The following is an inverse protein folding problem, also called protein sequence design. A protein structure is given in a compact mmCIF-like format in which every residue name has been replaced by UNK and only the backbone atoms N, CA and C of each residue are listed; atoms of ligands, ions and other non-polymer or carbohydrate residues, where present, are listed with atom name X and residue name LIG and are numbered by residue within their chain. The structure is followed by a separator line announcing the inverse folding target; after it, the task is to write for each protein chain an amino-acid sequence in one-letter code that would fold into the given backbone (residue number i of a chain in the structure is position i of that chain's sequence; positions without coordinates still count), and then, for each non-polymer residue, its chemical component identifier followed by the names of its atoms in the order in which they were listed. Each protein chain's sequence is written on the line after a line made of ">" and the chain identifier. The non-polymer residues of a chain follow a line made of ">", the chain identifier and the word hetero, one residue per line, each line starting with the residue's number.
data_IF_276078679483
#
_entry.id   IF_276078679483
#
_cell.length_a   1.000
_cell.length_b   1.000
_cell.length_c   1.000
_cell.angle_alpha   90.00
_cell.angle_beta   90.00
_cell.angle_gamma   90.00
#
_symmetry.space_group_name_H-M   'P 1'
#
loop_
_entity.id
_entity.type
_entity.pdbx_description
1 polymer ?
#
# COMPACT_ATOMS: atom_id res chain seq x y z
N UNK A 1 -42.31 31.15 23.00
CA UNK A 1 -41.21 32.10 22.61
C UNK A 1 -40.23 31.26 23.05
N UNK A 2 -39.44 30.85 21.99
CA UNK A 2 -39.09 31.51 20.66
C UNK A 2 -38.81 30.23 19.49
N UNK A 3 -39.19 30.75 18.25
CA UNK A 3 -39.24 30.04 17.02
C UNK A 3 -38.68 30.86 16.34
N UNK A 4 -37.30 30.67 15.83
CA UNK A 4 -36.55 30.87 14.95
C UNK A 4 -36.81 29.82 13.57
N UNK A 5 -37.51 30.66 12.99
CA UNK A 5 -37.96 30.49 11.59
C UNK A 5 -36.61 30.73 10.36
N UNK A 6 -35.72 29.99 10.07
CA UNK A 6 -34.30 30.11 9.37
C UNK A 6 -35.32 30.54 7.93
N UNK A 7 -35.45 31.69 7.38
CA UNK A 7 -35.96 32.03 5.73
C UNK A 7 -35.03 31.11 4.99
N UNK A 8 -35.97 30.34 4.12
CA UNK A 8 -35.61 29.96 2.62
C UNK A 8 -34.53 31.28 1.80
N UNK A 9 -33.36 30.49 1.84
CA UNK A 9 -32.98 31.58 0.27
C UNK A 9 -33.39 31.35 -0.79
N UNK A 10 -34.18 32.45 -1.09
CA UNK A 10 -34.85 32.63 -2.51
C UNK A 10 -33.89 32.94 -3.88
N UNK A 11 -33.53 32.27 -4.14
CA UNK A 11 -33.05 32.66 -5.68
C UNK A 11 -33.35 33.84 -6.34
N UNK A 12 -32.23 34.60 -6.64
CA UNK A 12 -32.26 35.43 -8.23
C UNK A 12 -31.57 34.96 -8.86
N UNK A 13 -32.33 35.05 -9.93
CA UNK A 13 -32.53 34.58 -11.30
C UNK A 13 -31.40 35.71 -12.24
N UNK A 14 -30.35 36.56 -11.91
CA UNK A 14 -29.98 37.26 -12.64
C UNK A 14 -28.45 37.05 -13.18
N UNK A 15 -27.98 35.82 -13.00
CA UNK A 15 -26.66 35.76 -13.11
C UNK A 15 -26.51 34.35 -14.73
N UNK A 16 -27.46 33.85 -14.79
CA UNK A 16 -27.38 32.71 -15.74
C UNK A 16 -27.38 33.19 -17.18
N UNK A 17 -27.38 34.70 -17.47
CA UNK A 17 -27.28 35.17 -18.89
C UNK A 17 -25.68 36.26 -19.13
N UNK A 18 -24.74 35.66 -19.01
CA UNK A 18 -23.26 35.60 -19.42
C UNK A 18 -22.48 35.02 -19.59
N UNK A 19 -22.81 33.85 -20.29
CA UNK A 19 -21.93 32.49 -20.55
C UNK A 19 -22.01 32.30 -22.01
N UNK A 20 -22.91 32.67 -23.05
CA UNK A 20 -23.31 32.43 -24.47
C UNK A 20 -22.65 33.60 -25.30
N UNK A 21 -21.40 33.71 -25.88
CA UNK A 21 -20.74 34.72 -26.56
C UNK A 21 -19.24 34.38 -26.50
N UNK A 22 -18.86 33.45 -26.85
CA UNK A 22 -17.16 33.11 -27.51
C UNK A 22 -17.81 31.64 -28.59
N UNK A 23 -18.12 31.33 -28.97
CA UNK A 23 -18.01 31.89 -30.54
C UNK A 23 -16.64 30.75 -30.85
N UNK A 24 -17.12 29.71 -31.28
CA UNK A 24 -16.71 29.71 -33.01
C UNK A 24 -16.56 29.68 -33.93
N UNK A 25 -15.24 29.83 -33.76
CA UNK A 25 -14.32 30.64 -35.25
C UNK A 25 -12.80 29.82 -34.81
N UNK A 26 -12.95 28.47 -34.90
CA UNK A 26 -11.71 27.71 -35.99
C UNK A 26 -11.92 26.46 -36.06
N UNK A 27 -13.23 25.91 -36.66
CA UNK A 27 -13.30 24.59 -37.68
C UNK A 27 -12.84 25.23 -38.71
N UNK A 28 -11.93 24.26 -39.73
CA UNK A 28 -11.49 24.46 -41.05
C UNK A 28 -10.56 24.71 -41.82
N UNK A 29 -9.46 23.98 -41.54
CA UNK A 29 -8.45 23.65 -42.77
C UNK A 29 -7.08 23.28 -42.56
N UNK A 30 -6.94 22.18 -42.92
CA UNK A 30 -5.94 21.42 -43.62
C UNK A 30 -5.77 19.66 -43.72
N UNK A 31 -6.84 19.66 -44.20
CA UNK A 31 -6.24 18.09 -45.27
C UNK A 31 -5.46 18.37 -45.65
N UNK A 32 -4.08 17.93 -46.01
CA UNK A 32 -3.64 17.17 -47.30
C UNK A 32 -2.03 16.59 -46.36
N UNK A 33 -2.06 15.12 -46.49
CA UNK A 33 -0.33 14.44 -46.47
C UNK A 33 -0.41 13.12 -45.77
N UNK A 34 -1.02 12.24 -47.01
CA UNK A 34 -1.18 10.93 -46.38
C UNK A 34 0.61 10.50 -45.79
N UNK A 35 1.00 9.76 -44.44
CA UNK A 35 1.92 8.22 -45.43
C UNK A 35 1.46 7.23 -44.23
N UNK A 36 0.38 6.52 -43.95
CA UNK A 36 1.53 5.10 -43.40
C UNK A 36 2.79 5.16 -42.97
N UNK A 37 2.57 5.27 -41.67
CA UNK A 37 3.61 4.24 -40.91
C UNK A 37 3.19 3.84 -39.85
N UNK A 38 2.49 2.31 -40.48
CA UNK A 38 2.97 0.98 -39.90
C UNK A 38 2.98 0.43 -38.83
N UNK A 39 1.48 0.15 -38.34
CA UNK A 39 1.97 -0.96 -37.31
C UNK A 39 2.59 -2.41 -37.28
N UNK A 40 4.30 -1.86 -37.06
CA UNK A 40 4.96 -3.45 -36.43
C UNK A 40 5.94 -2.13 -35.55
N UNK A 41 5.78 -2.89 -34.40
CA UNK A 41 6.51 -3.99 -33.65
C UNK A 41 6.11 -3.94 -32.32
N UNK A 42 5.07 -4.08 -32.42
CA UNK A 42 4.62 -5.12 -30.94
C UNK A 42 4.44 -6.73 -30.66
N UNK A 43 4.68 -7.96 -31.94
CA UNK A 43 4.65 -9.18 -31.79
C UNK A 43 5.62 -9.82 -31.11
N UNK A 44 5.03 -10.55 -30.26
CA UNK A 44 5.68 -11.76 -29.01
C UNK A 44 6.84 -11.53 -29.09
N UNK A 45 7.10 -11.97 -30.29
CA UNK A 45 8.59 -12.75 -30.98
C UNK A 45 9.79 -12.17 -30.76
N UNK A 46 9.28 -10.53 -30.82
CA UNK A 46 10.65 -9.61 -30.44
C UNK A 46 11.67 -9.65 -28.86
N UNK A 47 10.55 -10.33 -27.99
CA UNK A 47 10.71 -10.81 -26.61
C UNK A 47 11.34 -11.77 -26.51
N UNK A 48 11.87 -12.87 -26.97
CA UNK A 48 12.60 -13.85 -27.19
C UNK A 48 14.23 -13.68 -27.44
N UNK A 49 14.32 -12.59 -27.67
CA UNK A 49 15.83 -12.58 -28.04
C UNK A 49 16.87 -11.73 -27.14
N UNK A 50 16.30 -11.38 -26.09
CA UNK A 50 16.66 -11.01 -24.87
C UNK A 50 17.63 -11.45 -23.80
N UNK A 51 17.07 -12.63 -23.40
CA UNK A 51 17.17 -13.88 -22.95
C UNK A 51 18.93 -14.59 -23.22
N UNK A 52 20.09 -14.39 -23.48
CA UNK A 52 21.15 -14.80 -23.16
C UNK A 52 21.79 -14.74 -21.91
N UNK A 53 21.90 -16.09 -21.23
CA UNK A 53 22.65 -15.43 -20.10
C UNK A 53 24.03 -15.94 -20.37
N UNK A 54 24.78 -14.82 -20.22
CA UNK A 54 25.82 -14.50 -20.04
C UNK A 54 26.66 -14.87 -18.86
N UNK A 55 27.07 -16.17 -18.39
CA UNK A 55 27.76 -16.64 -17.66
C UNK A 55 27.02 -17.99 -16.93
N UNK A 56 28.19 -18.70 -16.68
CA UNK A 56 27.94 -19.94 -15.62
C UNK A 56 28.20 -19.65 -13.99
N UNK A 57 27.70 -19.44 -13.27
CA UNK A 57 28.12 -19.18 -11.88
C UNK A 57 28.26 -20.37 -11.31
N UNK A 58 29.36 -21.20 -10.91
CA UNK A 58 29.82 -22.13 -10.21
C UNK A 58 30.01 -21.89 -8.78
N UNK A 59 28.86 -22.67 -7.97
CA UNK A 59 28.46 -22.65 -6.11
C UNK A 59 29.60 -24.09 -5.94
N UNK A 60 30.64 -23.38 -5.48
CA UNK A 60 31.30 -24.38 -4.33
C UNK A 60 31.40 -24.46 -3.00
N UNK A 61 30.70 -25.46 -2.19
CA UNK A 61 30.47 -25.46 -0.71
C UNK A 61 31.45 -25.77 0.10
N UNK A 62 31.68 -25.21 0.79
CA UNK A 62 32.70 -25.48 2.15
C UNK A 62 34.57 -25.70 2.17
N UNK A 63 34.97 -25.31 3.39
CA UNK A 63 34.61 -25.63 4.68
C UNK A 63 35.41 -24.52 5.65
N UNK A 64 35.00 -24.95 6.76
CA UNK A 64 35.48 -24.54 8.41
C UNK A 64 36.91 -24.66 8.54
N UNK A 65 37.12 -23.85 9.48
CA UNK A 65 37.85 -23.48 10.53
C UNK A 65 37.92 -22.20 11.28
N UNK A 66 37.49 -22.10 12.43
CA UNK A 66 38.23 -21.74 14.16
C UNK A 66 39.76 -21.29 14.49
N UNK A 67 39.74 -20.62 14.97
CA UNK A 67 40.84 -19.86 16.42
C UNK A 67 41.56 -19.46 15.53
N UNK A 68 42.34 -18.21 16.76
CA UNK A 68 42.80 -18.11 17.56
C UNK A 68 42.92 -16.37 17.65
N UNK A 69 42.50 -15.62 18.98
CA UNK A 69 43.04 -14.08 19.68
C UNK A 69 44.68 -14.67 20.13
N UNK A 70 45.35 -13.61 20.21
CA UNK A 70 45.04 -12.65 21.49
C UNK A 70 45.58 -11.02 21.01
N UNK A 71 45.75 -9.85 21.36
CA UNK A 71 46.16 -9.19 22.54
C UNK A 71 45.38 -8.14 22.69
N UNK A 72 45.28 -7.74 23.96
CA UNK A 72 44.34 -6.35 24.87
C UNK A 72 45.34 -5.52 25.05
N UNK A 73 45.42 -4.42 25.74
CA UNK A 73 44.86 -3.18 26.74
C UNK A 73 44.22 -2.06 26.32
N UNK A 74 43.73 -1.63 26.91
CA UNK A 74 42.34 -1.25 28.10
C UNK A 74 42.01 -0.19 28.10
N UNK A 75 40.36 0.30 28.47
CA UNK A 75 40.55 0.73 29.77
C UNK A 75 38.61 1.62 29.72
N UNK A 76 38.20 1.32 30.85
CA UNK A 76 36.99 1.97 31.64
C UNK A 76 35.63 1.19 31.36
N UNK A 77 35.49 0.40 32.60
CA UNK A 77 34.41 0.43 33.39
C UNK A 77 33.30 1.76 33.24
N UNK A 78 31.89 1.34 33.63
CA UNK A 78 30.92 0.13 34.02
C UNK A 78 29.38 1.44 33.97
N UNK A 79 28.51 0.48 34.02
CA UNK A 79 27.54 -0.26 35.02
C UNK A 79 26.25 -0.59 34.56
N UNK A 80 25.76 -2.11 34.27
CA UNK A 80 24.11 -2.18 34.10
C UNK A 80 23.81 -2.64 35.48
N UNK A 81 22.70 -2.52 35.71
CA UNK A 81 21.84 -3.92 34.94
C UNK A 81 20.15 -3.84 34.92
N UNK A 82 19.92 -4.86 33.70
CA UNK A 82 18.56 -6.03 34.15
C UNK A 82 17.39 -5.59 34.16
N UNK A 83 16.53 -6.49 32.93
CA UNK A 83 15.62 -7.03 32.83
C UNK A 83 15.31 -8.29 33.96
N UNK A 84 14.11 -8.38 34.42
CA UNK A 84 13.36 -9.77 34.15
C UNK A 84 11.99 -9.95 33.24
N UNK A 85 12.10 -10.69 32.59
CA UNK A 85 10.32 -11.24 32.13
C UNK A 85 9.98 -11.94 33.28
N UNK A 86 8.86 -12.26 33.13
CA UNK A 86 7.91 -13.51 32.30
C UNK A 86 6.96 -13.83 31.66
N UNK A 87 6.88 -14.34 30.92
CA UNK A 87 5.53 -15.17 30.23
C UNK A 87 4.74 -15.17 30.61
N UNK A 88 3.31 -14.94 29.60
CA UNK A 88 2.41 -15.83 28.95
C UNK A 88 1.96 -16.10 28.03
N UNK A 89 2.36 -16.92 27.24
CA UNK A 89 1.65 -17.46 26.46
C UNK A 89 -0.07 -17.46 26.42
N UNK A 90 -0.98 -17.20 25.51
CA UNK A 90 -2.20 -17.51 25.40
C UNK A 90 -2.29 -17.97 23.50
N UNK A 91 -2.01 -19.10 22.81
CA UNK A 91 -2.67 -19.37 21.78
C UNK A 91 -3.67 -19.20 21.64
N UNK A 92 -4.44 -19.22 20.85
CA UNK A 92 -5.78 -18.97 21.07
C UNK A 92 -5.96 -18.93 18.93
N UNK A 93 -5.13 -20.00 18.21
CA UNK A 93 -5.92 -20.71 17.30
C UNK A 93 -7.38 -21.44 17.69
N UNK A 94 -8.19 -21.36 17.00
CA UNK A 94 -9.27 -22.54 16.53
C UNK A 94 -9.14 -22.84 15.06
N UNK A 95 -8.31 -23.90 14.55
CA UNK A 95 -8.04 -24.67 13.90
C UNK A 95 -9.10 -25.23 13.94
N UNK A 96 -10.61 -25.06 13.20
CA UNK A 96 -11.37 -26.21 12.83
C UNK A 96 -11.95 -25.72 11.09
N UNK A 97 -11.96 -27.10 10.27
CA UNK A 97 -11.93 -26.99 9.23
C UNK A 97 -13.19 -26.89 9.35
N UNK A 98 -14.39 -26.35 8.52
CA UNK A 98 -15.62 -26.71 8.02
C UNK A 98 -15.93 -26.76 6.78
N UNK A 99 -15.58 -27.72 6.12
CA UNK A 99 -15.93 -27.95 4.55
C UNK A 99 -17.81 -28.13 4.67
N UNK A 100 -17.86 -26.16 4.89
CA UNK A 100 -19.27 -25.88 4.53
C UNK A 100 -19.26 -24.87 4.03
N UNK A 101 -19.82 -24.21 2.75
CA UNK A 101 -19.76 -22.36 1.78
C UNK A 101 -20.50 -22.34 2.66
N UNK A 102 -20.05 -20.85 4.18
CA UNK A 102 -20.89 -19.84 3.69
C UNK A 102 -20.86 -18.51 2.79
N UNK A 103 -22.36 -17.64 3.40
CA UNK A 103 -21.71 -16.66 2.78
C UNK A 103 -20.84 -15.80 2.36
N UNK A 104 -20.19 -15.50 1.29
CA UNK A 104 -18.64 -14.96 1.46
C UNK A 104 -18.66 -13.85 1.48
N UNK A 105 -20.40 -12.83 2.09
CA UNK A 105 -19.88 -11.86 2.78
C UNK A 105 -19.29 -11.75 4.29
N UNK A 106 -19.73 -12.60 4.81
CA UNK A 106 -19.70 -12.86 6.13
C UNK A 106 -17.71 -12.41 6.24
N UNK A 107 -17.16 -13.36 5.39
CA UNK A 107 -15.68 -13.39 5.59
C UNK A 107 -15.76 -12.13 5.28
N UNK A 108 -15.69 -11.78 4.92
CA UNK A 108 -15.54 -10.21 3.74
C UNK A 108 -15.09 -9.19 4.85
N UNK A 109 -16.41 -9.28 5.59
CA UNK A 109 -16.66 -7.97 6.83
C UNK A 109 -16.34 -8.35 7.62
N UNK A 110 -16.14 -9.55 8.05
CA UNK A 110 -14.93 -10.15 9.52
C UNK A 110 -13.33 -9.96 9.52
N UNK A 111 -12.92 -9.65 8.08
CA UNK A 111 -11.61 -9.64 7.31
C UNK A 111 -11.71 -8.09 7.31
N UNK A 112 -12.39 -7.23 6.81
CA UNK A 112 -11.93 -5.65 7.09
C UNK A 112 -12.53 -5.21 8.43
N UNK A 113 -13.12 -6.04 9.07
CA UNK A 113 -13.21 -5.51 10.79
C UNK A 113 -11.82 -5.89 11.53
N UNK A 114 -11.74 -6.95 11.41
CA UNK A 114 -10.12 -6.79 11.82
C UNK A 114 -8.72 -5.98 11.04
N UNK A 115 -8.83 -5.67 9.81
CA UNK A 115 -8.04 -4.97 8.98
C UNK A 115 -8.03 -3.46 9.99
N UNK A 116 -9.98 -3.06 10.08
CA UNK A 116 -10.16 -2.22 10.48
C UNK A 116 -8.88 -1.42 11.93
N UNK A 117 -8.67 -2.89 12.57
CA UNK A 117 -8.44 -3.18 14.37
C UNK A 117 -7.01 -2.63 13.85
N UNK A 118 -5.79 -3.19 13.33
CA UNK A 118 -4.83 -3.66 12.52
C UNK A 118 -4.50 -1.70 12.36
N UNK A 119 -5.43 -1.32 11.56
CA UNK A 119 -5.20 -0.05 10.60
C UNK A 119 -5.19 0.76 12.17
N UNK A 120 -6.13 0.88 12.90
CA UNK A 120 -6.39 1.84 14.10
C UNK A 120 -5.12 1.70 14.35
N UNK A 121 -4.58 0.35 15.25
CA UNK A 121 -3.40 0.64 16.51
C UNK A 121 -2.34 0.50 15.92
N UNK A 122 -1.88 0.32 14.41
CA UNK A 122 -0.27 0.13 14.30
C UNK A 122 -0.38 1.09 12.86
N UNK A 123 -1.17 1.11 11.85
CA UNK A 123 -1.03 2.15 10.49
C UNK A 123 -1.49 3.61 10.94
N UNK A 124 -2.33 4.00 11.66
CA UNK A 124 -2.94 5.49 11.72
C UNK A 124 -2.30 6.00 12.23
N UNK A 125 -1.19 6.06 12.73
CA UNK A 125 -0.07 7.08 13.52
C UNK A 125 0.78 7.80 12.26
N UNK A 126 0.96 7.37 10.79
CA UNK A 126 1.29 7.82 9.63
C UNK A 126 0.63 8.11 8.85
N UNK A 127 -0.25 7.33 8.82
CA UNK A 127 -1.48 7.17 7.50
C UNK A 127 -2.78 8.22 7.36
N UNK A 128 -2.42 8.84 8.38
CA UNK A 128 -3.89 10.60 8.71
C UNK A 128 -3.28 11.45 8.10
N UNK A 129 -2.06 11.44 7.18
CA UNK A 129 -1.84 12.50 6.73
C UNK A 129 -0.95 13.58 7.70
N UNK A 130 -0.32 13.35 8.67
CA UNK A 130 0.59 14.27 9.50
C UNK A 130 2.46 13.64 8.89
N UNK A 131 2.15 12.88 7.85
CA UNK A 131 3.81 12.19 7.75
C UNK A 131 3.58 12.66 6.40
N UNK A 132 4.44 13.26 5.66
CA UNK A 132 4.72 14.00 4.65
C UNK A 132 4.94 12.44 3.83
N UNK A 133 4.28 12.35 2.36
CA UNK A 133 5.02 10.95 1.42
C UNK A 133 4.22 9.80 2.32
N UNK A 134 3.48 9.78 3.19
CA UNK A 134 2.81 8.47 3.48
C UNK A 134 1.10 8.92 3.07
N UNK A 135 1.18 7.84 2.30
CA UNK A 135 -0.29 7.69 1.32
C UNK A 135 -1.65 8.04 2.62
N UNK A 136 -2.20 8.53 2.86
CA UNK A 136 -3.44 8.80 3.37
C UNK A 136 -4.57 8.37 3.11
N UNK A 137 -5.22 7.41 4.72
CA UNK A 137 -6.10 6.27 4.21
C UNK A 137 -7.56 6.97 3.57
N UNK A 138 -8.20 6.90 2.60
CA UNK A 138 -9.20 7.30 1.98
C UNK A 138 -8.96 8.48 0.88
N UNK A 139 -7.51 8.55 0.62
CA UNK A 139 -7.31 9.75 -0.22
C UNK A 139 -6.96 9.06 -1.63
N UNK A 140 -7.89 9.12 -2.52
CA UNK A 140 -7.70 8.50 -3.90
C UNK A 140 -6.57 8.58 -4.70
N UNK A 141 -5.56 9.78 -4.49
CA UNK A 141 -4.79 10.29 -5.43
C UNK A 141 -3.41 9.80 -5.09
N UNK A 142 -3.66 9.62 -3.55
CA UNK A 142 -2.49 8.96 -2.95
C UNK A 142 -2.79 7.41 -2.98
N UNK A 143 -3.77 6.80 -3.62
CA UNK A 143 -3.69 5.14 -3.51
C UNK A 143 -4.30 4.87 -4.60
N UNK A 144 -4.24 5.05 -5.84
CA UNK A 144 -4.73 5.03 -7.35
C UNK A 144 -3.13 4.41 -8.28
N UNK A 145 -1.99 5.41 -8.04
CA UNK A 145 -0.66 4.93 -8.44
C UNK A 145 -0.07 3.85 -7.94
N UNK A 146 -0.48 3.52 -6.37
CA UNK A 146 -0.09 2.38 -5.86
C UNK A 146 -0.78 1.22 -5.79
N UNK A 147 -2.26 1.34 -6.15
CA UNK A 147 -2.59 0.51 -6.75
C UNK A 147 -2.72 -0.65 -7.77
N UNK A 148 -2.18 0.06 -8.60
CA UNK A 148 -1.86 -0.20 -10.37
C UNK A 148 -0.61 -1.27 -10.29
N UNK A 149 0.36 -1.34 -9.51
CA UNK A 149 1.50 -2.53 -8.93
C UNK A 149 0.57 -3.39 -8.76
N UNK A 150 -0.65 -3.72 -7.87
CA UNK A 150 -1.02 -5.22 -7.18
C UNK A 150 -1.39 -4.93 -5.91
N UNK A 151 -2.55 -5.93 -5.78
CA UNK A 151 -2.40 -5.22 -3.82
C UNK A 151 -1.35 -6.41 -3.71
N UNK A 152 -0.59 -7.43 -3.93
CA UNK A 152 0.47 -8.50 -3.82
C UNK A 152 1.67 -7.70 -3.16
N UNK A 153 1.76 -6.72 -4.15
CA UNK A 153 3.09 -6.19 -4.45
C UNK A 153 3.12 -5.17 -3.11
N UNK A 154 1.44 -4.29 -2.51
CA UNK A 154 1.21 -3.62 -1.61
C UNK A 154 1.52 -4.43 -0.29
N UNK A 155 0.79 -5.38 -0.08
CA UNK A 155 1.20 -6.26 1.03
C UNK A 155 2.94 -6.94 1.22
N UNK A 156 3.00 -7.24 0.13
CA UNK A 156 5.01 -7.54 0.28
C UNK A 156 5.87 -5.94 0.78
N UNK A 157 5.43 -5.16 0.71
CA UNK A 157 6.23 -3.72 0.52
C UNK A 157 6.05 -3.80 2.05
N UNK A 158 4.21 -3.68 2.40
CA UNK A 158 4.24 -3.94 4.04
C UNK A 158 4.84 -4.54 4.91
N UNK A 159 4.78 -5.84 4.80
CA UNK A 159 5.39 -6.44 5.50
C UNK A 159 7.06 -6.64 5.62
N UNK A 160 7.41 -6.41 3.97
CA UNK A 160 8.98 -6.62 4.28
C UNK A 160 9.67 -4.64 5.39
N UNK A 161 8.70 -3.63 4.56
CA UNK A 161 9.11 -2.31 4.87
C UNK A 161 9.53 -1.66 3.38
N UNK A 162 9.17 -0.68 3.34
CA UNK A 162 9.43 -0.01 1.99
C UNK A 162 9.47 1.17 2.11
N UNK A 163 10.61 2.01 1.35
CA UNK A 163 11.11 3.08 1.80
C UNK A 163 11.23 3.82 3.29
N UNK A 164 10.56 4.71 3.41
CA UNK A 164 10.15 5.49 5.06
C UNK A 164 8.92 4.57 5.72
N UNK A 165 8.41 3.44 5.17
CA UNK A 165 8.01 2.66 5.75
C UNK A 165 8.08 1.34 6.67
N UNK A 166 8.34 1.40 7.51
CA UNK A 166 9.10 0.05 8.79
C UNK A 166 8.18 -0.99 8.00
N UNK A 167 8.97 -2.07 8.21
CA UNK A 167 8.53 -3.89 8.27
C UNK A 167 7.01 -3.77 9.02
N UNK A 168 6.43 -3.99 8.39
CA UNK A 168 5.12 -4.72 9.61
C UNK A 168 4.33 -3.54 10.01
N UNK A 169 4.55 -2.12 8.89
CA UNK A 169 4.06 -1.20 9.70
C UNK A 169 4.86 -0.39 11.42
N UNK A 170 6.07 -1.49 11.51
CA UNK A 170 6.74 -0.76 13.00
C UNK A 170 6.01 -1.95 13.99
N UNK A 171 5.08 -3.21 14.00
CA UNK A 171 4.30 -3.72 14.76
C UNK A 171 4.93 -5.13 14.10
N UNK A 172 6.14 -5.70 14.58
CA UNK A 172 6.37 -7.18 14.33
C UNK A 172 5.82 -8.21 14.59
N UNK A 173 4.77 -8.15 15.44
CA UNK A 173 3.54 -8.90 16.18
C UNK A 173 2.30 -9.31 15.15
N UNK A 174 2.51 -8.35 14.18
CA UNK A 174 1.71 -8.98 13.03
C UNK A 174 1.79 -9.82 12.29
N UNK A 175 0.74 -10.85 12.06
CA UNK A 175 1.34 -11.86 10.61
C UNK A 175 1.30 -11.09 9.31
N UNK A 176 1.67 -12.18 8.67
CA UNK A 176 1.42 -12.03 6.94
C UNK A 176 -0.46 -11.53 6.72
N UNK A 177 -1.27 -12.08 7.06
CA UNK A 177 -2.69 -12.27 7.17
C UNK A 177 -2.96 -10.99 7.67
N UNK A 178 -2.16 -10.37 9.01
CA UNK A 178 -3.27 -9.25 9.33
C UNK A 178 -2.50 -8.27 8.75
N UNK A 179 -1.51 -8.07 7.90
CA UNK A 179 -0.96 -6.97 6.77
C UNK A 179 -1.85 -7.14 5.78
N UNK A 180 -1.97 -8.33 5.35
CA UNK A 180 -3.17 -8.35 3.93
C UNK A 180 -4.43 -7.92 4.79
N UNK A 181 -5.34 -8.27 5.47
CA UNK A 181 -6.08 -7.63 6.00
C UNK A 181 -6.68 -6.21 6.47
N UNK A 182 -5.85 -5.75 6.78
CA UNK A 182 -5.05 -4.60 6.96
C UNK A 182 -4.87 -3.28 5.57
N UNK A 183 -4.55 -3.53 4.56
CA UNK A 183 -4.93 -3.22 2.89
C UNK A 183 -6.10 -3.46 2.46
N UNK A 184 -6.51 -4.65 2.78
CA UNK A 184 -8.18 -4.60 2.43
C UNK A 184 -9.17 -3.50 2.76
N UNK A 185 -8.71 -3.26 4.38
CA UNK A 185 -9.39 -2.27 5.23
C UNK A 185 -8.97 -0.97 4.37
N UNK A 186 -8.08 -0.75 4.02
CA UNK A 186 -7.49 0.73 3.24
C UNK A 186 -7.69 0.85 2.51
N UNK A 187 -7.99 0.03 1.23
CA UNK A 187 -8.88 -0.24 -0.13
C UNK A 187 -9.96 0.28 -0.24
N UNK A 188 -10.65 -0.29 0.77
CA UNK A 188 -12.42 -0.35 1.44
C UNK A 188 -12.50 1.33 1.33
N UNK A 189 -11.51 1.67 2.01
CA UNK A 189 -12.31 3.36 2.41
C UNK A 189 -12.59 4.08 1.23
N UNK A 190 -11.45 3.83 0.39
CA UNK A 190 -11.57 4.93 -1.27
C UNK A 190 -12.61 4.19 -2.15
N UNK A 191 -13.60 3.33 -1.57
CA UNK A 191 -15.32 2.97 -2.24
C UNK A 191 -16.31 4.38 -1.64
N UNK A 192 -15.86 4.52 -0.61
CA UNK A 192 -16.66 5.39 0.07
C UNK A 192 -17.42 6.81 -0.03
#
# INVERSE_FOLDING_TARGET
>A
MNKQIHKMNFLSPQCLLSIMGMGIVTLSLLAAGCTEQTAETSSPEAIAKRIEPAGKVNIASAPEKTSETPDTPASSEEKSPAAPAPAKNKENAPAANNDETPPATKGKESQLNHGKTIVKNSCAACHTGNLPGAPVIGNAEDWTPRLTQGVEILTQHATQGYKAMPPKGGNPNLSDEDIAAAIAYLISQLEK
#
